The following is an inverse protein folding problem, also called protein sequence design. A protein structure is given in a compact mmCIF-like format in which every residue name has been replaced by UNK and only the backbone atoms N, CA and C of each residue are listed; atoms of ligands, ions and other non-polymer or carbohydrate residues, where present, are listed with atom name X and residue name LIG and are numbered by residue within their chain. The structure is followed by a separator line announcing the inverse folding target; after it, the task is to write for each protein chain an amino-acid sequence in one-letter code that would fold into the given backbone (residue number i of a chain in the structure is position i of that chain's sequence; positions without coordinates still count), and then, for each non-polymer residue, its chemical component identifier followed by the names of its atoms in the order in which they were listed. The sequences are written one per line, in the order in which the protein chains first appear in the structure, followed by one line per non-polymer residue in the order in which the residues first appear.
data_IF_194202426527
#
_entry.id   IF_194202426527
#
_cell.length_a   1.000
_cell.length_b   1.000
_cell.length_c   1.000
_cell.angle_alpha   90.00
_cell.angle_beta   90.00
_cell.angle_gamma   90.00
#
_symmetry.space_group_name_H-M   'P 1'
#
loop_
_entity.id
_entity.type
_entity.pdbx_description
1 polymer ?
#
# COMPACT_ATOMS: atom_id res chain seq x y z
N UNK A 1 -0.58 -18.80 2.75
CA UNK A 1 -0.70 -17.83 1.76
C UNK A 1 -0.26 -18.92 0.61
N UNK A 2 -1.20 -18.52 -0.31
CA UNK A 2 -1.11 -19.03 -1.81
C UNK A 2 0.64 -18.34 -2.16
N UNK A 3 1.44 -19.15 -2.93
CA UNK A 3 2.59 -18.79 -3.64
C UNK A 3 2.51 -18.00 -4.61
N UNK A 4 1.43 -18.07 -5.29
CA UNK A 4 1.38 -17.08 -6.27
C UNK A 4 1.02 -15.42 -6.00
N UNK A 5 0.41 -15.61 -5.15
CA UNK A 5 -0.27 -14.58 -4.21
C UNK A 5 0.61 -13.82 -3.26
N UNK A 6 2.00 -14.35 -3.17
CA UNK A 6 3.27 -13.88 -2.38
C UNK A 6 4.13 -13.32 -3.72
N UNK A 7 4.24 -13.95 -4.93
CA UNK A 7 5.32 -13.50 -5.76
C UNK A 7 4.18 -11.78 -6.50
N UNK A 8 2.48 -11.86 -6.50
CA UNK A 8 2.07 -10.82 -6.81
C UNK A 8 2.77 -9.80 -6.15
N UNK A 9 2.30 -9.89 -4.74
CA UNK A 9 3.14 -8.80 -3.79
C UNK A 9 4.12 -8.27 -3.94
N UNK A 10 4.85 -9.47 -4.13
CA UNK A 10 6.56 -9.11 -4.36
C UNK A 10 6.72 -8.15 -5.93
N UNK A 11 6.18 -8.10 -7.02
CA UNK A 11 5.89 -7.64 -8.29
C UNK A 11 5.54 -6.58 -7.88
N UNK A 12 4.35 -6.64 -7.28
CA UNK A 12 3.60 -4.59 -7.06
C UNK A 12 4.66 -4.05 -6.26
N UNK A 13 5.39 -4.73 -5.01
CA UNK A 13 6.10 -4.48 -3.97
C UNK A 13 7.55 -3.88 -5.01
N UNK A 14 7.96 -4.01 -6.16
CA UNK A 14 8.86 -3.45 -6.94
C UNK A 14 8.39 -1.91 -7.47
N UNK A 15 7.51 -2.04 -7.86
CA UNK A 15 6.53 -1.17 -8.56
C UNK A 15 6.90 0.39 -7.31
N UNK A 16 6.85 0.25 -6.40
CA UNK A 16 6.76 1.32 -5.43
C UNK A 16 7.72 2.18 -5.44
N UNK A 17 8.76 1.41 -6.64
CA UNK A 17 9.92 2.48 -6.50
C UNK A 17 10.13 2.99 -7.95
N UNK A 18 9.41 3.27 -8.38
CA UNK A 18 9.15 4.00 -9.95
C UNK A 18 9.14 5.30 -9.96
N UNK A 19 10.30 5.95 -10.77
CA UNK A 19 10.60 7.60 -10.44
C UNK A 19 9.62 8.13 -10.47
N UNK A 20 8.36 8.04 -11.50
CA UNK A 20 7.14 8.46 -11.31
C UNK A 20 6.35 8.99 -10.13
N UNK A 21 6.77 8.12 -9.21
CA UNK A 21 6.57 8.48 -7.77
C UNK A 21 7.38 9.47 -6.68
N UNK A 22 8.42 9.75 -7.45
CA UNK A 22 9.54 10.68 -7.05
C UNK A 22 9.03 11.78 -6.99
N UNK A 23 8.83 12.26 -8.57
CA UNK A 23 8.14 13.70 -9.40
C UNK A 23 6.72 14.17 -7.88
N UNK A 24 5.90 12.97 -7.78
CA UNK A 24 4.88 13.38 -6.63
C UNK A 24 5.45 14.16 -5.15
N UNK A 25 6.71 13.90 -5.77
CA UNK A 25 7.62 14.34 -4.08
C UNK A 25 6.40 13.39 -2.63
N UNK A 26 5.78 12.21 -2.46
CA UNK A 26 5.19 11.72 -1.59
C UNK A 26 5.62 11.68 -0.59
N UNK A 27 7.22 11.48 -0.54
CA UNK A 27 8.18 11.37 0.67
C UNK A 27 8.24 12.33 1.45
N UNK A 28 7.56 13.74 1.13
CA UNK A 28 7.67 15.10 1.88
C UNK A 28 6.12 15.10 2.96
N UNK A 29 6.48 15.04 3.89
CA UNK A 29 5.51 15.29 5.09
C UNK A 29 4.65 16.39 5.07
N UNK A 30 5.13 17.76 4.31
CA UNK A 30 4.10 18.53 3.93
C UNK A 30 2.81 18.43 2.89
N UNK A 31 3.14 17.20 2.30
CA UNK A 31 1.88 16.89 1.08
C UNK A 31 0.77 15.80 1.56
N UNK A 32 -0.27 15.90 1.34
CA UNK A 32 -1.44 15.52 1.79
C UNK A 32 -1.29 13.80 1.83
N UNK A 33 -0.56 13.45 0.79
CA UNK A 33 -0.08 12.17 0.06
C UNK A 33 0.55 11.54 0.83
N UNK A 34 1.49 11.86 1.79
CA UNK A 34 2.43 11.83 2.59
C UNK A 34 1.83 10.42 3.79
N UNK A 35 0.73 10.82 4.05
CA UNK A 35 0.38 9.90 5.37
C UNK A 35 -0.17 8.52 4.37
N UNK A 36 -0.56 8.53 3.33
CA UNK A 36 -0.63 7.28 2.23
C UNK A 36 0.63 6.56 2.07
N UNK A 37 1.21 7.36 2.12
CA UNK A 37 2.86 6.59 1.47
C UNK A 37 3.50 6.37 2.62
N UNK A 38 3.64 6.35 3.84
CA UNK A 38 4.05 6.22 5.42
C UNK A 38 3.27 5.00 5.78
N UNK A 39 1.72 4.75 5.24
CA UNK A 39 0.98 4.06 5.17
C UNK A 39 1.39 2.89 4.09
N UNK A 40 1.44 2.96 2.99
CA UNK A 40 2.06 1.71 2.44
C UNK A 40 3.65 1.27 2.92
N UNK A 41 4.96 2.19 3.39
CA UNK A 41 5.57 2.14 4.15
C UNK A 41 5.68 0.80 4.94
N UNK A 42 4.87 1.19 6.20
CA UNK A 42 4.81 0.46 6.95
C UNK A 42 3.90 -1.11 6.75
N UNK A 43 2.64 -1.28 5.61
CA UNK A 43 2.32 -2.29 5.23
C UNK A 43 3.89 -2.86 4.36
N UNK A 44 4.72 -2.54 3.59
CA UNK A 44 5.89 -2.99 3.13
C UNK A 44 6.83 -3.65 4.05
N UNK A 45 6.85 -3.04 5.19
CA UNK A 45 8.26 -3.14 6.41
C UNK A 45 7.44 -4.57 7.16
N UNK A 46 6.04 -4.51 7.13
CA UNK A 46 5.40 -5.51 7.76
C UNK A 46 5.41 -6.62 7.35
N UNK A 47 5.17 -6.89 5.62
CA UNK A 47 5.34 -7.47 4.93
C UNK A 47 6.30 -8.24 4.73
N UNK A 48 8.03 -7.37 4.47
CA UNK A 48 9.42 -8.09 4.50
C UNK A 48 9.69 -8.80 5.68
N UNK A 49 9.16 -8.08 6.88
CA UNK A 49 9.35 -8.64 8.42
C UNK A 49 8.65 -9.92 8.69
N UNK A 50 7.90 -10.17 7.77
CA UNK A 50 6.56 -11.42 8.48
C UNK A 50 6.28 -11.16 9.40
N UNK A 51 5.74 -9.93 9.78
CA UNK A 51 4.83 -9.58 11.00
C UNK A 51 3.73 -8.91 10.14
N UNK A 52 2.75 -9.74 10.26
CA UNK A 52 1.73 -9.49 9.29
C UNK A 52 0.59 -8.43 10.00
N UNK A 53 0.23 -8.58 11.51
CA UNK A 53 -0.35 -8.44 12.31
C UNK A 53 -0.84 -6.97 11.99
N UNK A 54 0.19 -5.96 11.67
CA UNK A 54 -0.19 -4.55 11.46
C UNK A 54 -1.19 -4.38 10.22
N UNK A 55 -0.91 -4.96 9.49
CA UNK A 55 -1.42 -4.94 7.97
C UNK A 55 -3.16 -5.28 7.95
N UNK A 56 -3.64 -5.86 8.66
CA UNK A 56 -5.47 -5.80 8.19
C UNK A 56 -5.76 -4.57 9.07
N UNK A 57 -5.03 -3.50 9.83
CA UNK A 57 -5.61 -2.22 10.20
C UNK A 57 -4.86 -1.40 9.30
N UNK A 58 -4.07 -1.43 9.16
CA UNK A 58 -3.20 -0.50 8.08
C UNK A 58 -3.86 -0.29 6.59
N UNK A 59 -4.35 -1.07 5.99
CA UNK A 59 -4.72 -1.23 4.46
C UNK A 59 -6.19 -0.72 4.38
N UNK A 60 -7.20 -0.93 5.62
CA UNK A 60 -8.30 -0.22 5.59
C UNK A 60 -8.02 1.78 5.77
N UNK A 61 -7.34 1.61 6.64
CA UNK A 61 -6.53 3.23 6.99
C UNK A 61 -6.24 4.04 5.79
N UNK A 62 -5.21 2.66 5.02
CA UNK A 62 -4.55 3.87 3.84
C UNK A 62 -6.18 4.14 3.15
N UNK A 63 -6.93 2.87 2.60
CA UNK A 63 -7.87 3.55 1.28
C UNK A 63 -9.04 4.08 2.51
N UNK A 64 -9.26 4.40 3.40
CA UNK A 64 -9.96 5.60 3.99
C UNK A 64 -9.34 6.83 3.66
N UNK A 65 -8.18 6.88 3.60
CA UNK A 65 -7.16 7.73 3.49
C UNK A 65 -7.27 9.06 2.06
N UNK A 66 -7.31 7.76 1.13
CA UNK A 66 -8.03 7.81 -0.28
C UNK A 66 -9.37 8.52 -0.79
N UNK A 67 -9.94 7.82 0.06
CA UNK A 67 -11.44 8.11 0.06
C UNK A 67 -11.54 9.74 0.67
N UNK A 68 -10.92 10.28 1.53
CA UNK A 68 -11.12 11.46 2.22
C UNK A 68 -10.47 12.62 1.21
N UNK A 69 -9.11 12.22 0.95
CA UNK A 69 -8.31 12.93 0.57
C UNK A 69 -8.40 13.08 -1.25
N UNK A 70 -8.69 14.06 -1.73
CA UNK A 70 -8.54 13.87 -3.36
C UNK A 70 -6.82 13.78 -3.90
N UNK A 71 -7.39 13.24 -4.85
CA UNK A 71 -5.88 13.30 -6.03
C UNK A 71 -5.60 14.54 -6.69
N UNK A 72 -4.78 15.70 -6.08
CA UNK A 72 -4.93 17.00 -6.72
C UNK A 72 -4.18 17.11 -8.15
N UNK A 73 -3.17 16.06 -8.21
CA UNK A 73 -1.95 15.77 -9.39
C UNK A 73 -2.84 14.38 -9.95
N UNK A 74 -1.66 14.76 -11.41
CA UNK A 74 -2.14 13.13 -12.30
C UNK A 74 -0.83 11.87 -11.23
N UNK A 75 0.39 12.69 -11.31
CA UNK A 75 1.32 11.60 -10.41
C UNK A 75 0.57 11.59 -9.27
N UNK A 76 0.04 12.17 -8.05
CA UNK A 76 -0.98 11.58 -7.11
C UNK A 76 -2.10 10.57 -7.34
N UNK A 77 -2.84 10.93 -8.70
CA UNK A 77 -3.79 9.85 -9.18
C UNK A 77 -2.80 8.51 -9.52
N UNK A 78 -1.88 8.62 -10.01
CA UNK A 78 -1.26 7.52 -10.56
C UNK A 78 -0.75 6.63 -9.26
N UNK A 79 -0.11 7.65 -8.23
CA UNK A 79 0.14 6.86 -6.91
C UNK A 79 -1.10 6.08 -6.16
N UNK A 80 -2.19 6.57 -6.12
CA UNK A 80 -3.45 6.01 -5.63
C UNK A 80 -4.00 4.72 -6.23
N UNK A 81 -3.86 4.43 -7.59
CA UNK A 81 -4.09 3.64 -8.37
C UNK A 81 -2.79 2.40 -8.10
N UNK A 82 -2.02 2.80 -7.86
CA UNK A 82 -0.85 2.07 -7.52
C UNK A 82 -1.22 1.35 -6.07
N UNK A 83 -1.44 2.18 -5.50
CA UNK A 83 -1.75 1.56 -3.83
C UNK A 83 -2.86 0.85 -3.66
N UNK A 84 -3.89 1.26 -4.48
CA UNK A 84 -5.42 -0.07 -4.49
C UNK A 84 -5.15 -1.33 -4.85
N UNK A 85 -4.36 -1.02 -5.98
CA UNK A 85 -3.86 -2.61 -6.35
C UNK A 85 -2.72 -3.08 -5.26
N UNK A 86 -1.44 -2.36 -4.66
CA UNK A 86 -0.71 -3.28 -4.29
C UNK A 86 -1.83 -3.54 -2.81
N UNK A 87 -2.52 -2.94 -2.15
CA UNK A 87 -3.57 -3.29 -1.08
C UNK A 87 -4.56 -4.64 -1.27
N UNK A 88 -5.23 -4.47 -2.37
CA UNK A 88 -6.17 -5.67 -3.37
C UNK A 88 -5.10 -7.09 -2.97
N UNK A 89 -3.74 -6.69 -3.60
CA UNK A 89 -2.74 -7.86 -3.54
C UNK A 89 -2.28 -8.39 -2.27
N UNK A 90 -2.36 -7.56 -1.17
CA UNK A 90 -1.45 -7.60 -0.05
C UNK A 90 -2.40 -8.44 0.77
N UNK A 91 -4.11 -8.12 1.02
CA UNK A 91 -5.00 -8.39 1.69
C UNK A 91 -5.49 -9.97 0.50
N UNK A 92 -5.39 -9.96 -0.51
CA UNK A 92 -5.78 -11.17 -0.93
C UNK A 92 -4.97 -12.58 -0.53
N UNK A 93 -3.19 -11.80 -0.12
CA UNK A 93 -2.34 -13.03 -0.18
C UNK A 93 -2.82 -13.57 1.31
N UNK A 94 -2.94 -12.29 2.26
CA UNK A 94 -3.39 -12.48 3.86
C UNK A 94 -4.38 -13.55 4.04
N UNK A 95 -5.42 -12.77 3.23
CA UNK A 95 -6.85 -13.97 3.49
C UNK A 95 -6.26 -15.11 3.12
N UNK A 96 -5.52 -15.92 1.99
CA UNK A 96 -5.49 -17.16 1.66
C UNK A 96 -4.59 -17.92 2.72
N UNK A 97 -3.63 -16.90 3.50
CA UNK A 97 -3.08 -18.00 4.69
C UNK A 97 -3.87 -17.77 6.21
N UNK A 98 -5.14 -17.38 6.29
CA UNK A 98 -5.85 -17.10 7.29
C UNK A 98 -5.28 -16.05 8.39
N UNK A 99 -4.62 -14.95 7.63
CA UNK A 99 -3.77 -13.59 8.36
C UNK A 99 -4.59 -12.53 8.50
N UNK A 100 -5.94 -12.74 7.50
CA UNK A 100 -6.50 -11.25 7.37
C UNK A 100 -7.38 -11.38 8.71
N UNK A 101 -7.76 -10.25 9.30
CA UNK A 101 -8.32 -9.94 10.39
C UNK A 101 -9.36 -9.04 10.31
N UNK A 102 -10.67 -8.57 10.57
CA UNK A 102 -11.52 -7.77 10.60
C UNK A 102 -11.59 -6.49 11.24
N UNK A 103 -11.57 -5.37 11.12
CA UNK A 103 -11.24 -4.24 12.18
C UNK A 103 -12.76 -3.46 12.08
#
# INVERSE_FOLDING_TARGET
MSPELVQRVAAISRAANRAEFMEARIYRRDATIYVLSSTVNHVVGSWLSENFKPIPLLIPRGRRHMQETAAVTSEAQAYYDFVAEYFEAVEAALRSGDLWVEY
#
